data_IF_215425309729
#
_entry.id   IF_215425309729
#
_cell.length_a   1.000
_cell.length_b   1.000
_cell.length_c   1.000
_cell.angle_alpha   90.00
_cell.angle_beta   90.00
_cell.angle_gamma   90.00
#
_symmetry.space_group_name_H-M   'P 1'
#
loop_
_entity.id
_entity.type
_entity.pdbx_description
1 polymer ?
#
# COMPACT_ATOMS: atom_id res chain seq x y z
N UNK A 1 -2.37 -23.09 6.39
CA UNK A 1 -1.97 -24.53 7.94
C UNK A 1 -3.03 -24.94 8.99
N UNK A 2 -3.25 -25.70 10.14
CA UNK A 2 -4.28 -25.93 10.63
C UNK A 2 -4.17 -24.98 11.60
N UNK A 3 -5.68 -24.27 11.76
CA UNK A 3 -6.52 -23.72 13.36
C UNK A 3 -7.42 -24.02 13.66
N UNK A 4 -7.48 -23.94 14.81
CA UNK A 4 -8.40 -24.56 15.36
C UNK A 4 -8.72 -23.93 16.67
N UNK A 5 -9.94 -22.65 16.22
CA UNK A 5 -10.80 -21.92 17.38
C UNK A 5 -11.60 -22.33 18.47
N UNK A 6 -11.34 -22.61 19.46
CA UNK A 6 -12.34 -23.29 20.50
C UNK A 6 -13.04 -21.69 21.80
N UNK A 7 -14.26 -22.06 21.40
CA UNK A 7 -15.08 -21.29 22.33
C UNK A 7 -15.34 -22.20 23.61
N UNK A 8 -14.14 -21.57 24.81
CA UNK A 8 -14.04 -22.54 26.11
C UNK A 8 -15.18 -21.97 26.57
N UNK A 9 -16.76 -21.11 26.91
CA UNK A 9 -17.70 -21.02 27.29
C UNK A 9 -18.27 -22.00 27.16
N UNK A 10 -18.10 -22.58 25.65
CA UNK A 10 -18.91 -23.60 25.31
C UNK A 10 -18.62 -25.60 25.65
N UNK A 11 -17.24 -25.41 25.26
CA UNK A 11 -16.25 -26.32 24.89
C UNK A 11 -14.76 -26.42 25.53
N UNK A 12 -15.02 -27.73 26.64
CA UNK A 12 -13.65 -27.99 27.40
C UNK A 12 -12.91 -28.89 26.82
N UNK A 13 -12.19 -28.54 25.99
CA UNK A 13 -11.47 -30.02 25.34
C UNK A 13 -10.52 -30.94 26.32
N UNK A 14 -10.58 -32.11 26.47
CA UNK A 14 -9.69 -32.31 27.63
C UNK A 14 -8.12 -32.83 27.41
N UNK A 15 -8.24 -33.27 26.22
CA UNK A 15 -6.53 -33.50 25.46
C UNK A 15 -7.11 -32.96 23.91
N UNK A 16 -5.21 -32.60 23.48
CA UNK A 16 -4.89 -32.27 22.00
C UNK A 16 -4.16 -33.30 21.47
N UNK A 17 -3.93 -34.51 22.37
CA UNK A 17 -2.95 -35.50 22.30
C UNK A 17 -2.59 -35.71 20.49
N UNK A 18 -3.76 -35.79 19.74
CA UNK A 18 -4.00 -36.73 18.38
C UNK A 18 -3.61 -35.03 17.39
N UNK A 19 -3.44 -33.62 17.79
CA UNK A 19 -3.12 -32.43 17.09
C UNK A 19 -1.94 -32.56 16.70
N UNK A 20 -1.23 -32.54 15.56
CA UNK A 20 0.15 -32.01 14.93
C UNK A 20 0.23 -30.85 15.19
N UNK A 21 1.30 -30.78 16.54
CA UNK A 21 1.69 -29.22 17.12
C UNK A 21 2.70 -28.56 16.39
N UNK A 22 3.36 -28.91 15.31
CA UNK A 22 3.88 -28.16 14.43
C UNK A 22 3.37 -27.22 13.63
N UNK A 23 2.41 -27.76 13.25
CA UNK A 23 1.54 -27.30 12.16
C UNK A 23 0.58 -26.54 11.91
N UNK A 24 -0.01 -26.51 13.99
CA UNK A 24 -1.50 -26.18 13.95
C UNK A 24 -1.22 -24.98 14.80
N UNK A 25 -2.16 -23.61 14.65
CA UNK A 25 -2.41 -22.90 15.55
C UNK A 25 -3.45 -23.19 16.66
N UNK A 26 -3.77 -22.95 17.91
CA UNK A 26 -4.71 -22.75 18.64
C UNK A 26 -4.90 -21.54 19.31
N UNK A 27 -6.32 -21.18 19.13
CA UNK A 27 -7.18 -20.03 19.28
C UNK A 27 -8.06 -20.53 20.52
N UNK A 28 -7.50 -20.23 21.64
CA UNK A 28 -8.78 -20.46 22.78
C UNK A 28 -9.71 -18.95 23.30
N UNK A 29 -10.40 -19.11 23.33
CA UNK A 29 -11.68 -17.39 23.37
C UNK A 29 -11.81 -18.12 24.98
N UNK A 30 -11.78 -17.00 25.62
CA UNK A 30 -12.07 -16.97 26.93
C UNK A 30 -12.72 -16.11 27.77
N UNK A 31 -14.22 -16.39 27.80
CA UNK A 31 -15.38 -15.51 28.21
C UNK A 31 -14.46 -15.25 29.67
N UNK A 32 -15.50 -13.97 30.38
CA UNK A 32 -15.08 -13.73 31.68
C UNK A 32 -15.02 -14.51 32.86
N UNK A 33 -15.85 -15.26 32.76
CA UNK A 33 -15.94 -16.14 33.85
C UNK A 33 -14.75 -17.05 34.06
N UNK A 34 -14.23 -17.80 32.28
CA UNK A 34 -13.29 -18.72 32.62
C UNK A 34 -11.67 -17.94 32.86
N UNK A 35 -11.69 -16.62 33.21
CA UNK A 35 -10.44 -16.53 32.64
C UNK A 35 -9.60 -16.13 34.33
N UNK A 36 -10.47 -16.96 35.22
CA UNK A 36 -10.05 -16.39 36.76
C UNK A 36 -8.79 -17.97 37.06
N UNK A 37 -9.48 -19.11 35.98
CA UNK A 37 -8.33 -20.37 36.37
C UNK A 37 -8.88 -21.16 35.41
N UNK A 38 -7.68 -21.47 34.59
CA UNK A 38 -7.66 -23.35 33.57
C UNK A 38 -7.94 -24.34 34.66
N UNK A 39 -8.17 -25.82 33.92
CA UNK A 39 -7.60 -26.68 34.58
C UNK A 39 -6.29 -27.14 34.26
N UNK A 40 -5.46 -27.47 35.05
CA UNK A 40 -4.07 -27.74 34.95
C UNK A 40 -3.43 -28.85 33.93
N UNK A 41 -4.85 -29.98 33.59
CA UNK A 41 -4.43 -30.74 32.20
C UNK A 41 -4.77 -29.86 31.50
N UNK A 42 -5.48 -29.18 31.03
CA UNK A 42 -5.72 -28.27 29.53
C UNK A 42 -4.35 -27.40 29.77
N UNK A 43 -3.70 -26.56 30.99
CA UNK A 43 -2.47 -26.00 30.44
C UNK A 43 -1.38 -27.07 30.20
N UNK A 44 -1.13 -27.90 30.64
CA UNK A 44 -0.30 -28.83 30.72
C UNK A 44 -0.48 -29.06 28.68
N UNK A 45 -1.43 -29.29 28.22
CA UNK A 45 -1.73 -29.60 27.08
C UNK A 45 -1.54 -28.57 26.15
N UNK A 46 -1.94 -27.16 26.43
CA UNK A 46 -1.27 -26.42 25.47
C UNK A 46 0.08 -25.73 25.65
N UNK A 47 0.91 -25.94 26.60
CA UNK A 47 2.33 -25.93 27.00
C UNK A 47 3.15 -26.69 25.61
N UNK A 48 2.33 -27.92 25.15
CA UNK A 48 2.71 -28.53 24.03
C UNK A 48 3.20 -27.75 22.73
N UNK A 49 2.15 -26.94 22.39
CA UNK A 49 2.44 -25.50 21.26
C UNK A 49 3.50 -24.60 21.83
N UNK A 50 4.29 -24.56 20.33
CA UNK A 50 5.28 -23.38 20.29
C UNK A 50 4.57 -22.27 20.66
N UNK A 51 5.08 -21.09 20.78
CA UNK A 51 4.52 -20.03 21.81
C UNK A 51 4.18 -19.03 20.85
N UNK A 52 4.53 -19.59 19.13
CA UNK A 52 3.98 -18.50 18.03
C UNK A 52 2.31 -19.37 17.62
N UNK A 53 2.22 -20.59 18.31
CA UNK A 53 1.20 -22.06 17.70
C UNK A 53 -0.24 -21.22 18.76
N UNK A 54 0.61 -20.80 20.20
CA UNK A 54 -0.78 -20.66 20.85
C UNK A 54 -1.06 -19.21 21.04
N UNK A 55 -2.47 -18.75 21.30
CA UNK A 55 -2.92 -18.01 20.72
C UNK A 55 -4.26 -17.74 22.13
N UNK A 56 -4.38 -17.05 23.23
CA UNK A 56 -5.28 -16.74 24.17
C UNK A 56 -5.96 -15.63 23.99
N UNK A 57 -7.13 -16.06 23.90
CA UNK A 57 -8.17 -14.58 23.56
C UNK A 57 -8.80 -14.48 24.42
N UNK A 58 -8.35 -13.25 25.59
CA UNK A 58 -9.31 -12.46 26.73
C UNK A 58 -10.39 -11.91 26.59
N UNK A 59 -11.93 -12.05 26.55
CA UNK A 59 -13.04 -10.97 26.95
C UNK A 59 -12.27 -10.02 27.64
N UNK A 60 -12.92 -8.67 27.40
CA UNK A 60 -12.47 -7.40 28.48
C UNK A 60 -14.33 -7.40 29.06
N UNK A 61 -15.08 -7.05 28.03
CA UNK A 61 -16.46 -7.21 28.88
C UNK A 61 -17.14 -8.37 28.63
N UNK A 62 -18.81 -8.08 29.47
CA UNK A 62 -19.30 -9.50 29.43
C UNK A 62 -20.68 -9.03 28.49
N UNK A 63 -20.91 -9.80 27.67
CA UNK A 63 -21.95 -9.75 26.28
C UNK A 63 -22.27 -10.41 25.84
N UNK A 64 -23.85 -10.53 25.62
CA UNK A 64 -24.75 -11.52 24.78
C UNK A 64 -23.63 -11.45 23.66
N UNK A 65 -23.83 -13.00 23.47
CA UNK A 65 -23.01 -13.27 22.03
C UNK A 65 -21.36 -12.82 21.91
N UNK A 66 -21.06 -12.63 22.82
CA UNK A 66 -19.85 -11.39 22.67
C UNK A 66 -18.12 -12.12 22.42
N UNK A 67 -18.39 -13.61 22.89
CA UNK A 67 -17.64 -14.43 22.42
C UNK A 67 -17.73 -14.77 21.11
N UNK A 68 -18.77 -15.01 20.39
CA UNK A 68 -18.94 -15.30 19.10
C UNK A 68 -18.52 -14.21 18.29
N UNK A 69 -18.86 -13.30 18.46
CA UNK A 69 -18.24 -12.08 17.80
C UNK A 69 -16.63 -12.19 17.72
N UNK A 70 -16.03 -12.40 18.94
CA UNK A 70 -14.85 -12.52 18.56
C UNK A 70 -14.05 -13.45 18.12
N UNK A 71 -14.59 -14.79 18.09
CA UNK A 71 -14.38 -15.70 17.45
C UNK A 71 -14.54 -15.65 15.79
N UNK A 72 -16.03 -14.95 15.58
CA UNK A 72 -15.84 -14.55 13.81
C UNK A 72 -15.18 -13.57 13.48
N UNK A 73 -14.58 -12.44 14.46
CA UNK A 73 -13.56 -11.60 13.75
C UNK A 73 -12.38 -12.24 13.41
N UNK A 74 -11.89 -13.13 14.48
CA UNK A 74 -10.70 -13.55 14.44
C UNK A 74 -10.61 -15.03 13.23
N UNK A 75 -11.56 -15.77 13.04
CA UNK A 75 -11.73 -16.04 11.55
C UNK A 75 -11.54 -15.41 10.59
N UNK A 76 -12.32 -14.67 10.36
CA UNK A 76 -11.92 -13.22 9.16
C UNK A 76 -10.79 -13.04 9.14
N UNK A 77 -9.83 -12.77 10.13
CA UNK A 77 -8.99 -12.25 9.91
C UNK A 77 -7.47 -13.45 9.77
N UNK A 78 -7.94 -14.68 10.15
CA UNK A 78 -7.17 -16.21 9.58
C UNK A 78 -7.31 -16.47 8.18
N UNK A 79 -8.86 -16.16 7.62
CA UNK A 79 -8.89 -15.84 6.48
C UNK A 79 -8.23 -15.18 5.21
N UNK A 80 -8.28 -14.03 6.04
CA UNK A 80 -7.35 -13.07 5.34
C UNK A 80 -5.67 -13.28 5.01
N UNK A 81 -5.40 -14.07 6.30
CA UNK A 81 -3.74 -14.27 6.22
C UNK A 81 -3.16 -15.45 5.63
N UNK A 82 -4.31 -16.22 6.02
CA UNK A 82 -3.75 -17.98 5.27
C UNK A 82 -5.17 -18.01 4.68
N UNK A 83 -5.61 -17.47 3.06
CA UNK A 83 -6.76 -17.99 2.77
C UNK A 83 -7.10 -19.60 2.16
N UNK A 84 -5.76 -20.63 2.10
CA UNK A 84 -5.77 -21.95 2.34
C UNK A 84 -5.93 -22.83 3.32
N UNK A 85 -6.31 -22.48 4.86
CA UNK A 85 -6.57 -22.63 6.21
C UNK A 85 -7.00 -24.06 6.01
N UNK A 86 -6.72 -24.39 6.39
CA UNK A 86 -7.59 -25.81 7.34
C UNK A 86 -8.44 -25.41 8.45
N UNK A 87 -9.40 -24.94 8.75
CA UNK A 87 -9.81 -24.41 10.31
C UNK A 87 -10.88 -25.20 11.02
N UNK A 88 -10.95 -25.65 12.24
CA UNK A 88 -12.13 -26.11 12.96
C UNK A 88 -12.06 -25.52 13.90
N UNK A 89 -13.57 -24.81 13.95
CA UNK A 89 -14.01 -24.57 15.47
C UNK A 89 -14.83 -25.33 15.93
N UNK A 90 -14.59 -25.34 17.32
CA UNK A 90 -14.78 -26.16 18.69
C UNK A 90 -15.70 -25.31 19.28
N UNK A 91 -17.08 -25.84 19.21
CA UNK A 91 -18.16 -25.15 19.60
C UNK A 91 -19.68 -25.74 19.78
N UNK A 92 -20.60 -26.05 20.68
CA UNK A 92 -21.68 -26.41 20.72
C UNK A 92 -22.81 -25.56 19.84
N UNK A 93 -22.58 -24.52 19.81
CA UNK A 93 -23.35 -23.64 19.35
C UNK A 93 -23.16 -23.59 17.44
N UNK A 94 -24.85 -24.32 17.15
CA UNK A 94 -25.31 -24.36 15.35
C UNK A 94 -25.28 -23.31 15.30
N UNK A 95 -25.34 -21.63 15.95
CA UNK A 95 -25.34 -20.73 15.52
C UNK A 95 -24.02 -20.34 14.09
N UNK A 96 -22.99 -20.29 14.54
CA UNK A 96 -21.46 -20.61 13.81
C UNK A 96 -22.22 -21.58 12.38
N UNK A 97 -23.15 -22.46 12.32
CA UNK A 97 -22.84 -23.40 11.14
C UNK A 97 -23.30 -22.25 9.94
N UNK A 98 -24.25 -21.66 9.84
CA UNK A 98 -24.31 -20.08 9.04
C UNK A 98 -23.39 -19.46 8.56
N UNK A 99 -22.14 -19.36 9.38
CA UNK A 99 -21.07 -18.71 9.24
C UNK A 99 -20.05 -19.89 8.55
N UNK A 100 -19.91 -20.69 8.49
CA UNK A 100 -18.89 -22.20 8.10
C UNK A 100 -20.00 -22.05 6.86
N UNK A 101 -21.29 -22.41 6.29
CA UNK A 101 -21.38 -22.46 5.17
C UNK A 101 -21.15 -21.29 4.51
N UNK A 102 -21.26 -19.60 4.75
CA UNK A 102 -21.04 -18.49 3.49
C UNK A 102 -19.43 -18.66 3.71
N UNK A 103 -18.92 -18.97 4.67
CA UNK A 103 -17.23 -18.92 4.16
C UNK A 103 -16.70 -20.04 3.44
N UNK A 104 -17.38 -21.06 3.36
CA UNK A 104 -16.82 -22.38 2.62
C UNK A 104 -17.57 -21.98 1.01
N UNK A 105 -18.50 -20.89 1.46
CA UNK A 105 -19.32 -21.00 -0.08
C UNK A 105 -18.48 -19.45 -0.84
N UNK A 106 -17.63 -18.60 -0.12
CA UNK A 106 -17.13 -17.31 -0.20
C UNK A 106 -15.69 -17.80 -1.33
N UNK A 107 -14.95 -18.33 -0.09
CA UNK A 107 -13.43 -19.09 -0.17
C UNK A 107 -13.43 -20.80 -1.06
N UNK A 108 -12.97 -20.52 -2.10
CA UNK A 108 -12.69 -21.72 -2.86
C UNK A 108 -11.24 -22.49 -2.35
N UNK A 109 -10.83 -21.89 -1.51
CA UNK A 109 -9.43 -22.60 -0.67
C UNK A 109 -8.94 -22.91 1.13
N UNK A 110 -10.17 -22.02 1.11
CA UNK A 110 -10.32 -22.14 2.74
C UNK A 110 -11.38 -23.73 2.77
N UNK A 111 -10.85 -24.26 3.73
CA UNK A 111 -11.51 -25.65 4.84
C UNK A 111 -12.29 -25.11 5.89
N UNK A 112 -13.40 -24.88 5.81
CA UNK A 112 -14.01 -24.34 7.32
C UNK A 112 -14.82 -25.68 7.99
N UNK A 113 -14.75 -26.09 8.78
CA UNK A 113 -15.68 -26.84 9.70
C UNK A 113 -16.03 -26.71 11.16
N UNK A 114 -17.11 -27.20 11.88
CA UNK A 114 -17.55 -26.55 13.16
C UNK A 114 -17.65 -27.86 13.63
N UNK A 115 -16.93 -28.91 14.86
CA UNK A 115 -17.41 -29.98 15.55
C UNK A 115 -18.01 -29.46 17.17
N UNK A 116 -18.72 -30.10 17.57
CA UNK A 116 -19.23 -30.00 18.35
C UNK A 116 -19.39 -30.74 20.18
N UNK A 117 -17.76 -31.39 19.32
CA UNK A 117 -16.79 -32.24 20.98
C UNK A 117 -15.95 -32.74 19.95
N UNK A 118 -14.69 -32.28 21.43
CA UNK A 118 -13.10 -32.26 20.87
C UNK A 118 -12.93 -34.10 20.78
N UNK A 119 -13.85 -34.28 21.18
CA UNK A 119 -12.94 -36.16 20.71
C UNK A 119 -13.07 -36.29 19.19
N UNK A 120 -13.82 -35.26 18.27
CA UNK A 120 -14.30 -35.64 16.69
C UNK A 120 -12.86 -34.99 15.90
N UNK A 121 -12.28 -34.18 16.69
CA UNK A 121 -10.98 -33.61 15.97
C UNK A 121 -10.26 -35.01 15.43
N UNK A 122 -10.16 -35.80 15.96
CA UNK A 122 -9.40 -37.03 15.06
C UNK A 122 -9.90 -37.50 13.99
N UNK A 123 -11.02 -37.45 13.91
CA UNK A 123 -11.66 -37.66 12.26
C UNK A 123 -12.15 -36.90 11.51
N UNK A 124 -11.91 -35.59 11.80
CA UNK A 124 -11.67 -34.11 11.13
C UNK A 124 -10.44 -34.32 9.78
N UNK A 125 -9.21 -34.47 10.67
CA UNK A 125 -8.01 -34.81 10.07
C UNK A 125 -7.53 -35.69 9.61
N UNK A 126 -8.07 -36.81 9.57
CA UNK A 126 -7.73 -37.91 8.74
C UNK A 126 -8.91 -37.96 7.30
N UNK A 127 -9.68 -37.29 7.13
CA UNK A 127 -10.69 -37.41 6.28
C UNK A 127 -10.05 -36.36 5.01
N UNK A 128 -8.87 -35.26 5.20
CA UNK A 128 -8.68 -34.23 4.22
C UNK A 128 -7.34 -34.75 3.77
N UNK A 129 -7.03 -36.23 3.76
CA UNK A 129 -6.14 -36.86 2.73
C UNK A 129 -6.54 -37.18 1.91
N UNK A 130 -8.31 -37.92 1.63
CA UNK A 130 -8.48 -38.10 0.64
C UNK A 130 -9.30 -37.15 -0.38
N UNK A 131 -9.68 -36.09 -0.08
CA UNK A 131 -10.82 -35.14 -0.82
C UNK A 131 -9.69 -34.13 -1.74
N UNK A 132 -8.62 -33.63 -2.15
CA UNK A 132 -7.69 -33.29 -2.37
C UNK A 132 -7.77 -33.12 -3.92
N UNK A 133 -9.21 -34.08 -4.58
CA UNK A 133 -9.40 -33.61 -6.26
C UNK A 133 -10.97 -33.54 -6.03
N UNK A 134 -11.34 -31.91 -6.13
CA UNK A 134 -11.76 -32.38 -7.42
C UNK A 134 -12.72 -30.30 -7.13
N UNK A 135 -12.56 -29.79 -8.38
CA UNK A 135 -13.51 -28.67 -8.70
C UNK A 135 -13.00 -27.05 -8.38
N UNK A 136 -13.20 -26.49 -9.04
CA UNK A 136 -12.66 -25.21 -9.61
C UNK A 136 -14.16 -24.00 -9.69
N UNK A 137 -13.61 -22.53 -9.59
CA UNK A 137 -14.45 -21.46 -10.05
C UNK A 137 -15.85 -21.40 -9.65
N UNK A 138 -15.91 -19.69 -8.70
CA UNK A 138 -16.71 -18.66 -9.63
C UNK A 138 -16.42 -17.46 -8.82
N UNK A 139 -16.74 -16.53 -9.43
CA UNK A 139 -16.08 -14.86 -9.00
C UNK A 139 -17.74 -14.33 -8.59
N UNK A 140 -18.01 -13.02 -7.55
CA UNK A 140 -18.78 -12.36 -7.46
C UNK A 140 -18.17 -10.88 -6.15
N UNK A 141 -17.79 -10.45 -6.24
CA UNK A 141 -18.30 -8.65 -6.27
C UNK A 141 -19.49 -8.23 -5.33
N UNK A 142 -19.35 -7.84 -3.87
CA UNK A 142 -20.32 -6.34 -3.79
C UNK A 142 -19.40 -5.93 -2.85
N UNK A 143 -19.74 -4.43 -2.54
CA UNK A 143 -19.30 -3.16 -1.76
C UNK A 143 -19.01 -2.58 -0.14
N UNK A 144 -18.56 -1.64 -0.31
CA UNK A 144 -18.39 -0.83 1.26
C UNK A 144 -19.02 -0.69 2.21
N UNK A 145 -19.00 -0.39 3.74
CA UNK A 145 -19.67 0.41 4.62
C UNK A 145 -18.57 0.45 6.26
N UNK A 146 -18.38 1.81 5.86
CA UNK A 146 -17.80 2.32 7.13
C UNK A 146 -18.42 1.86 8.56
N UNK A 147 -16.86 2.06 9.98
CA UNK A 147 -17.65 3.10 11.17
C UNK A 147 -16.27 3.28 12.01
N UNK A 148 -15.80 3.19 12.27
CA UNK A 148 -15.17 3.92 13.63
C UNK A 148 -15.71 3.43 14.98
N UNK A 149 -14.67 3.33 15.85
CA UNK A 149 -14.01 3.82 17.42
C UNK A 149 -12.85 3.94 17.49
N UNK A 150 -12.86 5.23 18.03
CA UNK A 150 -11.25 5.63 19.20
C UNK A 150 -11.43 5.28 20.85
N UNK A 151 -10.29 5.50 20.69
CA UNK A 151 -10.10 6.15 22.06
C UNK A 151 -8.53 6.42 22.32
N UNK A 152 -8.14 8.00 22.60
CA UNK A 152 -7.18 8.63 22.67
C UNK A 152 -6.05 8.01 23.98
N UNK A 153 -4.48 8.30 24.15
CA UNK A 153 -3.97 8.92 25.37
C UNK A 153 -3.10 9.75 24.75
N UNK A 154 -3.12 10.79 25.38
CA UNK A 154 -2.62 12.65 25.05
C UNK A 154 -0.94 12.01 25.29
N UNK A 155 -0.48 13.27 24.53
CA UNK A 155 0.91 13.42 25.52
C UNK A 155 2.07 14.27 26.43
N UNK A 156 3.21 14.13 26.30
CA UNK A 156 4.15 14.59 27.51
C UNK A 156 5.28 15.00 26.64
N UNK A 157 5.60 15.93 26.77
CA UNK A 157 7.47 16.80 26.75
C UNK A 157 7.87 16.53 25.96
N UNK A 158 7.99 17.75 25.18
CA UNK A 158 8.74 17.65 23.71
C UNK A 158 10.95 17.71 23.87
N UNK A 159 10.86 18.00 25.05
CA UNK A 159 12.36 18.30 25.58
C UNK A 159 12.95 16.99 26.19
N UNK A 160 12.35 16.32 27.24
CA UNK A 160 13.04 15.10 27.31
C UNK A 160 12.96 14.13 26.08
N UNK A 161 11.81 14.04 25.08
CA UNK A 161 12.30 13.24 23.86
C UNK A 161 13.33 13.23 23.11
N UNK A 162 13.81 14.50 22.94
CA UNK A 162 15.04 14.50 21.87
C UNK A 162 16.47 13.66 22.65
N UNK A 163 16.18 14.21 23.97
CA UNK A 163 18.02 13.48 24.42
C UNK A 163 17.59 11.64 24.72
N UNK A 164 16.46 11.45 24.85
CA UNK A 164 16.14 9.99 24.99
C UNK A 164 15.91 9.20 23.36
N UNK A 165 15.59 10.03 22.54
CA UNK A 165 16.00 9.95 20.93
C UNK A 165 17.49 10.07 20.47
N UNK A 166 18.30 10.12 21.15
CA UNK A 166 19.43 10.50 20.94
C UNK A 166 20.66 9.21 21.44
N UNK A 167 20.05 8.50 22.53
CA UNK A 167 20.43 7.57 23.29
C UNK A 167 20.04 6.03 23.02
N UNK A 168 18.95 6.47 22.54
CA UNK A 168 17.84 5.20 21.59
C UNK A 168 18.96 4.98 19.87
N UNK A 169 19.28 6.22 19.54
CA UNK A 169 19.98 6.44 18.47
C UNK A 169 21.39 5.60 18.47
N UNK A 170 22.22 5.57 19.42
CA UNK A 170 23.60 5.28 19.60
C UNK A 170 23.29 3.75 19.99
N UNK A 171 21.85 3.46 20.87
CA UNK A 171 22.07 2.06 21.38
C UNK A 171 21.80 0.93 20.40
N UNK A 172 20.65 1.55 19.53
CA UNK A 172 20.17 0.43 18.18
C UNK A 172 21.10 0.51 17.12
N UNK A 173 21.42 -0.84 16.42
CA UNK A 173 21.88 -0.66 15.10
C UNK A 173 21.19 -0.12 14.08
N UNK A 174 21.87 0.30 12.90
CA UNK A 174 20.92 0.14 11.63
C UNK A 174 20.87 -0.75 11.26
N UNK A 175 21.79 -1.67 10.92
CA UNK A 175 21.40 -2.75 10.18
C UNK A 175 20.27 -3.75 11.22
N UNK A 176 20.13 -3.63 11.99
CA UNK A 176 18.35 -4.05 12.96
C UNK A 176 17.33 -3.38 12.29
N UNK A 177 17.39 -2.25 11.99
CA UNK A 177 16.28 -1.54 11.73
C UNK A 177 15.91 -1.81 10.34
N UNK A 178 17.46 -2.36 9.50
CA UNK A 178 17.25 -2.83 7.95
C UNK A 178 16.96 -4.26 7.80
N UNK A 179 16.80 -5.20 9.02
CA UNK A 179 16.31 -6.54 9.06
C UNK A 179 14.86 -6.42 9.46
N UNK A 180 14.61 -6.00 10.52
CA UNK A 180 12.96 -5.60 10.85
C UNK A 180 12.44 -4.86 9.81
N UNK A 181 13.05 -4.31 9.26
CA UNK A 181 12.54 -3.68 8.14
C UNK A 181 11.98 -4.50 6.66
N UNK A 182 12.81 -5.55 6.43
CA UNK A 182 13.00 -6.47 5.38
C UNK A 182 11.79 -7.58 5.98
N UNK A 183 11.62 -8.07 7.03
CA UNK A 183 10.72 -8.94 7.85
C UNK A 183 9.27 -8.40 8.00
N UNK A 184 9.14 -6.93 8.38
CA UNK A 184 8.17 -6.19 8.23
C UNK A 184 7.12 -6.21 6.71
N UNK A 185 8.47 -6.16 5.57
CA UNK A 185 8.09 -6.13 4.45
C UNK A 185 7.46 -7.45 3.47
N UNK A 186 8.21 -8.50 4.00
CA UNK A 186 7.77 -10.18 4.10
C UNK A 186 6.34 -10.61 4.34
N UNK A 187 6.17 -10.00 5.30
CA UNK A 187 4.93 -10.56 6.66
C UNK A 187 4.09 -9.91 6.39
N UNK A 188 3.53 -8.80 6.67
CA UNK A 188 3.01 -8.03 6.39
C UNK A 188 2.45 -7.22 4.95
N UNK A 189 3.40 -6.55 4.59
CA UNK A 189 3.46 -5.89 2.81
C UNK A 189 2.97 -7.14 1.95
N UNK A 190 3.93 -7.85 1.55
CA UNK A 190 4.16 -9.11 0.54
C UNK A 190 2.71 -10.06 0.62
N UNK A 191 2.29 -10.45 2.18
CA UNK A 191 1.63 -11.33 2.70
C UNK A 191 0.42 -10.45 2.08
N UNK A 192 0.16 -9.69 1.99
CA UNK A 192 -1.23 -8.71 2.05
C UNK A 192 -2.22 -8.83 3.00
N UNK A 193 -1.49 -9.33 4.30
CA UNK A 193 -2.75 -9.20 5.68
C UNK A 193 -3.30 -7.81 5.53
N UNK A 194 -4.07 -7.83 6.12
CA UNK A 194 -5.55 -6.60 6.47
C UNK A 194 -4.19 -5.19 6.33
N UNK A 195 -3.55 -4.51 5.52
CA UNK A 195 -2.99 -3.53 5.42
C UNK A 195 -3.63 -2.45 6.51
N UNK A 196 -3.15 -1.93 7.62
CA UNK A 196 -3.66 -1.63 8.57
C UNK A 196 -4.12 0.12 8.34
N UNK A 197 -5.30 0.88 8.37
CA UNK A 197 -5.89 2.06 7.74
C UNK A 197 -4.75 3.12 8.41
N UNK A 198 -4.70 2.49 10.05
CA UNK A 198 -3.77 3.68 11.27
C UNK A 198 -2.62 3.22 11.14
N UNK A 199 -1.77 4.21 11.45
CA UNK A 199 -0.36 4.49 12.12
C UNK A 199 -0.67 3.19 13.32
N UNK A 200 -1.02 3.29 14.62
CA UNK A 200 -1.04 2.75 15.93
C UNK A 200 -1.42 1.26 15.37
N UNK A 201 -2.20 1.24 14.11
CA UNK A 201 -2.85 -0.36 13.68
C UNK A 201 -1.76 -0.79 13.26
N UNK A 202 -0.86 -0.65 12.06
CA UNK A 202 0.61 -1.13 11.34
C UNK A 202 1.65 -0.98 12.69
N UNK A 203 1.83 -0.57 13.26
CA UNK A 203 2.42 -0.54 14.61
C UNK A 203 2.33 -1.73 15.47
N UNK A 204 1.19 -2.17 15.97
CA UNK A 204 0.38 -3.10 16.60
C UNK A 204 0.84 -4.49 15.86
N UNK A 205 0.51 -4.35 14.66
CA UNK A 205 0.25 -5.37 13.71
C UNK A 205 2.34 -5.66 13.69
N UNK A 206 3.03 -4.68 13.59
CA UNK A 206 4.34 -5.19 13.47
C UNK A 206 5.09 -6.02 14.50
N UNK A 207 4.55 -5.06 15.70
CA UNK A 207 4.63 -6.07 17.14
C UNK A 207 4.01 -7.07 16.90
N UNK A 208 2.98 -7.71 16.99
CA UNK A 208 2.52 -9.16 17.27
C UNK A 208 2.98 -9.56 15.95
N UNK A 209 3.22 -9.64 14.48
CA UNK A 209 3.45 -10.68 12.92
C UNK A 209 5.00 -10.78 12.91
N UNK A 210 5.43 -9.69 13.47
CA UNK A 210 7.14 -9.58 13.42
C UNK A 210 7.65 -10.45 13.92
N UNK A 211 8.21 -11.36 13.54
CA UNK A 211 9.33 -12.81 14.57
C UNK A 211 10.10 -11.72 15.73
N UNK A 212 9.91 -12.09 16.73
CA UNK A 212 10.49 -11.76 17.83
C UNK A 212 11.92 -11.98 17.46
N UNK A 213 12.20 -12.83 17.16
CA UNK A 213 13.51 -13.81 17.40
C UNK A 213 14.49 -12.10 17.00
N UNK A 214 14.45 -11.29 16.18
CA UNK A 214 15.76 -10.46 16.05
C UNK A 214 15.45 -8.95 17.39
N UNK A 215 14.26 -9.21 17.80
CA UNK A 215 13.82 -8.11 18.64
C UNK A 215 14.25 -8.55 20.05
N UNK A 216 14.20 -9.70 20.22
CA UNK A 216 14.37 -10.82 21.52
C UNK A 216 14.76 -9.59 22.46
N UNK A 217 16.24 -9.55 22.49
CA UNK A 217 17.33 -8.91 22.66
C UNK A 217 16.84 -7.44 22.88
N UNK A 218 16.07 -6.68 22.84
CA UNK A 218 15.66 -5.36 22.62
C UNK A 218 14.12 -5.11 23.72
N UNK A 219 14.73 -3.85 24.30
CA UNK A 219 13.77 -3.89 25.83
C UNK A 219 11.95 -3.71 24.91
N UNK A 220 11.36 -2.94 25.45
CA UNK A 220 9.93 -2.52 24.75
C UNK A 220 9.84 -1.16 24.46
N UNK A 221 11.39 -0.30 25.12
CA UNK A 221 11.09 1.23 24.33
C UNK A 221 12.00 1.35 23.22
N UNK A 222 13.09 0.31 23.57
CA UNK A 222 13.80 0.36 21.89
C UNK A 222 13.34 -0.80 20.87
N UNK A 223 11.95 -1.62 21.04
CA UNK A 223 11.47 -1.91 20.08
C UNK A 223 10.22 -1.08 19.48
N UNK A 224 9.50 -0.42 20.10
CA UNK A 224 8.62 0.70 19.88
C UNK A 224 9.71 1.81 19.38
N UNK A 225 11.07 2.38 19.22
CA UNK A 225 11.77 3.04 18.62
C UNK A 225 12.14 2.52 17.37
N UNK A 226 12.29 0.90 17.31
CA UNK A 226 12.79 0.43 15.85
C UNK A 226 12.01 0.41 14.89
N UNK A 227 10.57 0.11 15.51
CA UNK A 227 9.22 -0.06 15.02
C UNK A 227 8.34 1.23 14.21
N UNK A 228 9.13 2.52 14.81
CA UNK A 228 8.62 3.96 14.15
C UNK A 228 10.16 4.53 13.33
N UNK A 229 11.52 3.30 13.58
CA UNK A 229 12.45 4.21 12.67
C UNK A 229 11.78 3.20 11.08
N UNK A 230 11.38 1.66 11.38
CA UNK A 230 10.96 0.89 10.09
C UNK A 230 9.62 1.56 9.23
N UNK A 231 8.83 2.02 10.05
CA UNK A 231 7.53 3.00 9.71
C UNK A 231 8.50 4.10 8.92
N UNK A 232 9.23 4.79 9.36
CA UNK A 232 9.56 5.78 8.50
C UNK A 232 10.56 5.81 7.40
N UNK A 233 11.00 4.10 7.38
CA UNK A 233 11.45 3.82 5.92
C UNK A 233 10.49 3.38 5.10
N UNK A 234 9.26 3.26 5.50
CA UNK A 234 8.31 3.21 4.10
C UNK A 234 7.93 4.09 3.84
N UNK A 235 7.68 5.31 4.38
CA UNK A 235 7.39 6.64 4.59
C UNK A 235 8.47 7.18 3.19
N UNK A 236 9.70 6.70 4.30
CA UNK A 236 11.01 7.36 2.76
C UNK A 236 11.00 6.79 1.77
N UNK A 237 10.80 5.56 1.54
CA UNK A 237 10.36 5.18 0.56
C UNK A 237 9.44 5.60 -0.61
N UNK A 238 8.00 5.46 -0.24
CA UNK A 238 7.00 6.19 -0.89
C UNK A 238 5.76 5.08 -0.94
N UNK A 239 6.27 3.83 -0.06
CA UNK A 239 5.48 2.41 -0.17
C UNK A 239 3.78 2.84 0.60
N UNK A 240 4.34 3.47 1.72
CA UNK A 240 3.20 4.51 2.62
C UNK A 240 3.17 5.90 2.72
N UNK A 241 2.11 6.32 2.54
CA UNK A 241 1.91 7.56 2.79
C UNK A 241 0.59 8.51 3.71
N UNK A 242 0.67 9.26 4.00
CA UNK A 242 -0.82 9.85 5.01
C UNK A 242 -1.74 9.89 4.08
N UNK A 243 -3.27 10.34 3.91
CA UNK A 243 -4.07 10.69 3.67
C UNK A 243 -3.81 12.50 3.93
N UNK A 244 -4.76 13.26 3.17
CA UNK A 244 -4.80 14.75 3.37
C UNK A 244 -4.93 15.35 4.94
N UNK A 245 -6.06 14.19 5.65
CA UNK A 245 -6.10 14.75 7.17
C UNK A 245 -5.00 14.05 7.80
N UNK A 246 -4.10 13.52 7.43
CA UNK A 246 -2.91 12.72 8.36
C UNK A 246 -3.68 11.00 9.10
N UNK A 247 -5.15 11.21 8.85
CA UNK A 247 -5.72 10.04 9.51
C UNK A 247 -4.93 8.51 9.43
N UNK A 248 -5.97 8.53 8.13
CA UNK A 248 -5.32 7.26 7.54
C UNK A 248 -4.12 7.08 6.87
N UNK A 249 -3.36 5.77 6.63
CA UNK A 249 -2.43 5.03 5.72
C UNK A 249 -2.66 4.98 4.43
N UNK A 250 -2.01 5.59 3.34
CA UNK A 250 -2.12 5.08 1.62
C UNK A 250 -0.91 4.08 1.60
N UNK A 251 -1.38 2.94 0.92
CA UNK A 251 -0.39 2.01 0.22
C UNK A 251 -0.22 2.18 -1.34
N UNK A 252 1.32 2.30 -1.26
CA UNK A 252 1.59 2.13 -3.27
C UNK A 252 2.41 0.72 -2.56
N UNK A 253 1.85 -0.15 -2.85
CA UNK A 253 2.78 -1.53 -2.69
C UNK A 253 2.18 -2.70 -3.60
N UNK A 254 1.01 -2.02 -4.63
CA UNK A 254 0.11 -2.99 -5.30
C UNK A 254 1.55 -2.83 -7.04
N UNK A 255 0.98 -3.48 -7.92
CA UNK A 255 1.72 -3.43 -9.37
C UNK A 255 1.76 -1.92 -9.97
N UNK A 256 0.73 -1.42 -9.57
CA UNK A 256 0.74 -0.20 -10.00
C UNK A 256 1.32 1.12 -9.21
N UNK A 257 1.16 0.78 -7.84
CA UNK A 257 1.75 1.47 -6.92
C UNK A 257 3.21 1.97 -7.15
N UNK A 258 3.80 0.33 -7.35
CA UNK A 258 5.45 0.13 -7.49
C UNK A 258 6.18 1.00 -8.55
N UNK A 259 4.86 0.72 -10.11
CA UNK A 259 5.07 1.71 -11.15
C UNK A 259 5.12 3.03 -11.27
N UNK A 260 4.28 3.55 -10.19
CA UNK A 260 4.27 4.86 -10.63
C UNK A 260 5.56 5.31 -9.35
N UNK A 261 5.94 4.74 -8.66
CA UNK A 261 7.06 5.09 -7.59
C UNK A 261 8.34 4.87 -8.96
N UNK A 262 8.27 3.70 -9.29
CA UNK A 262 9.65 3.50 -10.22
C UNK A 262 10.08 4.57 -11.46
N UNK A 263 8.91 4.69 -11.91
CA UNK A 263 8.48 6.18 -12.52
C UNK A 263 8.41 6.89 -12.20
N UNK A 264 8.58 8.09 -11.08
CA UNK A 264 9.03 8.76 -10.53
C UNK A 264 10.37 9.15 -10.35
N UNK A 265 10.80 7.87 -10.08
CA UNK A 265 12.72 7.76 -9.57
C UNK A 265 13.33 7.83 -11.02
N UNK A 266 12.52 7.25 -12.10
CA UNK A 266 13.19 7.26 -13.72
C UNK A 266 13.56 9.07 -14.08
N UNK A 267 11.90 9.58 -13.96
CA UNK A 267 11.92 10.88 -14.26
C UNK A 267 12.49 12.06 -13.58
N UNK A 268 13.11 11.24 -12.08
CA UNK A 268 14.03 12.46 -11.07
C UNK A 268 15.43 12.15 -11.40
N UNK A 269 15.72 10.91 -11.96
CA UNK A 269 17.09 10.60 -12.68
C UNK A 269 17.35 11.44 -13.76
N UNK A 270 16.46 11.20 -14.75
CA UNK A 270 16.31 11.74 -16.17
C UNK A 270 18.21 11.16 -16.83
N UNK A 271 18.15 9.66 -16.64
CA UNK A 271 19.35 9.05 -17.11
C UNK A 271 19.04 9.28 -18.65
N UNK A 272 20.02 9.97 -19.56
CA UNK A 272 20.80 10.14 -20.96
C UNK A 272 20.56 8.73 -21.91
N UNK A 273 20.90 7.73 -21.38
CA UNK A 273 21.44 6.71 -21.95
C UNK A 273 20.22 5.08 -21.16
N UNK A 274 20.14 4.15 -22.26
CA UNK A 274 19.22 2.73 -22.02
C UNK A 274 20.13 2.43 -20.71
N UNK A 275 21.28 2.23 -20.62
CA UNK A 275 22.09 1.61 -19.48
C UNK A 275 21.68 2.00 -18.28
N UNK A 276 22.14 3.85 -18.22
CA UNK A 276 21.67 4.55 -16.80
C UNK A 276 20.39 4.19 -16.38
N UNK A 277 19.31 4.42 -17.47
CA UNK A 277 18.18 3.48 -17.28
C UNK A 277 17.49 2.55 -16.22
N UNK A 278 18.31 1.39 -17.52
CA UNK A 278 18.33 0.42 -17.15
C UNK A 278 18.25 -0.28 -15.48
N UNK A 279 20.02 0.74 -15.16
CA UNK A 279 20.17 0.68 -13.64
C UNK A 279 19.66 1.24 -12.59
N UNK A 280 18.88 2.40 -13.43
CA UNK A 280 17.99 3.00 -12.32
C UNK A 280 16.72 2.18 -12.00
N UNK A 281 15.99 1.97 -12.81
CA UNK A 281 15.37 0.78 -12.76
C UNK A 281 15.14 -0.41 -12.23
N UNK A 282 16.59 -1.07 -12.65
CA UNK A 282 17.06 -1.97 -11.67
C UNK A 282 17.29 -1.88 -10.23
N UNK A 283 17.82 -1.08 -9.76
CA UNK A 283 18.06 -0.31 -8.15
C UNK A 283 16.62 0.16 -7.66
N UNK A 284 15.71 0.73 -8.32
CA UNK A 284 14.38 1.13 -7.73
C UNK A 284 13.66 -0.26 -7.55
N UNK A 285 13.72 -1.25 -8.24
CA UNK A 285 12.92 -2.23 -8.01
C UNK A 285 13.14 -3.44 -7.14
N UNK A 286 14.60 -2.80 -6.56
CA UNK A 286 15.42 -4.02 -6.31
C UNK A 286 15.31 -3.41 -4.54
N UNK A 287 14.80 -2.44 -4.50
CA UNK A 287 15.30 -1.41 -3.26
C UNK A 287 13.23 -1.67 -2.75
N UNK A 288 12.57 -1.86 -3.72
CA UNK A 288 11.36 -2.71 -3.38
C UNK A 288 10.73 -3.99 -3.38
N UNK A 289 11.65 -4.62 -2.98
CA UNK A 289 12.09 -6.12 -3.23
C UNK A 289 11.42 -6.87 -4.40
N UNK A 290 11.25 -6.28 -5.43
CA UNK A 290 10.66 -6.60 -7.03
C UNK A 290 11.77 -8.04 -7.50
N UNK A 291 11.22 -8.41 -8.64
CA UNK A 291 12.12 -8.82 -9.52
C UNK A 291 12.60 -7.80 -10.54
N UNK A 292 13.68 -8.02 -10.83
CA UNK A 292 14.62 -7.27 -11.28
C UNK A 292 15.47 -7.50 -12.71
N UNK A 293 15.27 -9.18 -12.70
CA UNK A 293 16.02 -9.35 -14.42
C UNK A 293 15.63 -8.28 -15.65
N UNK A 294 16.26 -9.03 -16.66
CA UNK A 294 16.36 -8.08 -17.68
C UNK A 294 15.17 -7.60 -18.35
N UNK A 295 14.20 -9.09 -18.27
CA UNK A 295 12.95 -8.84 -19.00
C UNK A 295 12.17 -8.14 -18.20
N UNK A 296 12.02 -8.16 -17.04
CA UNK A 296 11.76 -7.12 -15.73
C UNK A 296 11.51 -5.66 -16.21
N UNK A 297 12.85 -5.31 -16.44
CA UNK A 297 13.53 -4.37 -16.70
C UNK A 297 13.36 -3.46 -17.99
N UNK A 298 12.87 -4.46 -19.02
CA UNK A 298 12.60 -4.09 -20.21
C UNK A 298 11.28 -4.25 -20.37
N UNK A 299 10.07 -4.80 -19.84
CA UNK A 299 8.60 -4.98 -19.24
C UNK A 299 8.58 -3.46 -18.90
N UNK A 300 9.53 -2.86 -18.05
CA UNK A 300 9.03 -1.40 -17.50
C UNK A 300 9.63 -0.13 -18.24
N UNK A 301 10.55 -0.27 -19.15
CA UNK A 301 10.89 0.68 -20.38
C UNK A 301 10.06 0.40 -21.32
N UNK A 302 9.14 -0.61 -21.59
CA UNK A 302 7.78 -0.90 -22.86
C UNK A 302 6.86 -0.24 -22.57
N UNK A 303 6.67 -0.40 -20.58
CA UNK A 303 5.75 0.58 -20.50
C UNK A 303 6.16 2.15 -20.25
N UNK A 304 7.00 2.52 -20.45
CA UNK A 304 7.54 3.72 -20.12
C UNK A 304 7.24 4.63 -21.66
N UNK A 305 7.82 3.63 -22.53
CA UNK A 305 7.67 4.52 -24.02
C UNK A 305 6.14 4.11 -24.46
N UNK A 306 5.23 3.09 -24.37
CA UNK A 306 3.92 3.20 -24.37
C UNK A 306 3.22 4.31 -23.61
N UNK A 307 3.72 4.82 -22.65
CA UNK A 307 3.03 5.85 -21.91
C UNK A 307 3.50 7.63 -22.47
N UNK A 308 4.24 7.39 -23.19
CA UNK A 308 4.75 8.53 -23.85
C UNK A 308 5.29 9.10 -22.47
N UNK A 309 6.16 8.69 -22.09
CA UNK A 309 7.01 8.85 -21.03
C UNK A 309 8.49 9.24 -21.15
N UNK A 310 8.76 8.22 -22.26
CA UNK A 310 9.69 8.42 -22.76
C UNK A 310 9.88 8.18 -23.91
N UNK A 311 11.38 8.05 -24.89
CA UNK A 311 11.36 7.94 -26.25
C UNK A 311 13.06 7.91 -26.16
N UNK A 312 13.36 6.39 -26.93
CA UNK A 312 14.22 5.97 -27.14
C UNK A 312 14.80 5.94 -28.49
N UNK A 313 16.27 6.48 -28.53
CA UNK A 313 17.09 6.86 -30.15
C UNK A 313 18.29 6.54 -29.88
N UNK A 314 18.63 5.11 -30.60
CA UNK A 314 19.36 4.38 -30.13
C UNK A 314 20.02 3.58 -28.77
N UNK A 315 21.13 4.83 -28.31
CA UNK A 315 21.16 4.54 -26.81
C UNK A 315 20.96 5.78 -26.12
N UNK A 316 20.45 6.78 -26.54
CA UNK A 316 19.96 8.04 -25.99
C UNK A 316 18.11 7.91 -25.41
N UNK A 317 17.79 8.55 -24.56
CA UNK A 317 17.08 8.25 -23.61
C UNK A 317 16.35 9.67 -23.41
N UNK A 318 15.26 10.21 -24.06
CA UNK A 318 14.63 11.61 -23.83
C UNK A 318 12.89 11.29 -22.97
N UNK A 319 13.14 12.34 -22.51
CA UNK A 319 11.80 12.25 -21.80
C UNK A 319 10.76 13.39 -21.98
N UNK A 320 9.07 13.34 -21.71
CA UNK A 320 8.28 13.68 -21.88
C UNK A 320 8.60 15.31 -20.82
N UNK A 321 8.36 16.25 -21.63
CA UNK A 321 7.21 16.55 -23.27
C UNK A 321 9.21 16.76 -24.24
N UNK A 322 8.24 15.96 -25.00
CA UNK A 322 9.76 15.77 -26.12
C UNK A 322 9.71 17.06 -27.06
N UNK A 323 9.52 18.13 -26.18
CA UNK A 323 10.03 19.32 -27.17
C UNK A 323 11.39 19.68 -27.96
N UNK A 324 11.35 19.42 -29.48
CA UNK A 324 12.43 19.62 -30.46
C UNK A 324 13.38 18.63 -30.31
N UNK A 325 13.89 17.42 -30.22
CA UNK A 325 14.97 16.74 -30.97
C UNK A 325 15.11 17.09 -32.78
N UNK A 326 16.60 18.48 -32.52
CA UNK A 326 16.90 18.36 -33.67
C UNK A 326 17.93 17.48 -34.03
N UNK A 327 18.14 16.75 -35.14
CA UNK A 327 18.70 15.98 -35.57
C UNK A 327 18.46 15.46 -37.40
N UNK A 328 19.50 16.24 -38.19
CA UNK A 328 19.58 16.19 -39.52
C UNK A 328 19.39 15.19 -40.00
N UNK A 329 18.70 14.42 -41.15
CA UNK A 329 19.32 14.23 -42.50
C UNK A 329 18.02 14.28 -43.62
N UNK A 330 18.71 15.36 -44.61
CA UNK A 330 18.10 14.86 -45.51
C UNK A 330 17.10 14.81 -46.69
N UNK A 331 16.23 15.71 -46.79
CA UNK A 331 15.66 15.53 -48.52
C UNK A 331 14.60 14.82 -49.16
N UNK A 332 13.72 15.47 -49.88
CA UNK A 332 12.76 15.19 -50.94
C UNK A 332 11.52 13.94 -50.14
N UNK A 333 10.74 14.11 -49.92
CA UNK A 333 9.45 14.92 -51.03
C UNK A 333 7.79 15.61 -50.70
N UNK A 334 7.57 16.21 -51.12
CA UNK A 334 6.22 17.14 -51.52
C UNK A 334 5.28 16.03 -51.68
N UNK A 335 4.03 15.89 -51.38
CA UNK A 335 2.76 15.50 -51.87
C UNK A 335 1.53 15.62 -50.40
N UNK A 336 0.74 16.57 -50.63
CA UNK A 336 -0.39 16.59 -50.08
C UNK A 336 -1.29 15.78 -48.82
N UNK A 337 -2.07 16.38 -48.50
CA UNK A 337 -3.64 15.84 -48.01
C UNK A 337 -3.96 15.33 -46.89
N UNK A 338 -4.41 16.36 -45.85
CA UNK A 338 -6.26 15.43 -44.83
C UNK A 338 -5.29 14.52 -43.76
N UNK A 339 -5.41 14.85 -42.76
CA UNK A 339 -6.63 15.37 -41.69
C UNK A 339 -6.25 15.64 -39.95
N UNK A 340 -6.37 16.52 -39.65
CA UNK A 340 -6.76 17.05 -37.81
C UNK A 340 -7.10 16.10 -37.10
N UNK A 341 -7.18 15.62 -35.30
CA UNK A 341 -6.32 16.83 -34.61
C UNK A 341 -5.38 16.74 -33.48
N UNK A 342 -4.50 17.25 -32.90
CA UNK A 342 -4.33 18.20 -32.38
C UNK A 342 -2.87 18.91 -32.51
N UNK A 343 -2.23 20.25 -33.17
CA UNK A 343 -1.56 20.92 -32.67
C UNK A 343 -1.75 22.22 -32.69
N UNK A 344 -2.47 23.05 -31.60
CA UNK A 344 -2.72 24.38 -31.29
C UNK A 344 -1.46 25.09 -31.23
N UNK A 345 -1.65 25.99 -32.38
CA UNK A 345 -0.58 26.74 -32.45
C UNK A 345 0.13 27.92 -31.51
N UNK A 346 1.28 28.01 -31.66
CA UNK A 346 1.53 28.83 -30.50
C UNK A 346 1.09 29.90 -29.74
N UNK A 347 0.56 30.96 -30.81
CA UNK A 347 -0.76 31.98 -30.69
C UNK A 347 -1.70 31.29 -29.93
N UNK A 348 -3.00 29.78 -30.65
CA UNK A 348 -3.74 29.42 -29.12
C UNK A 348 -3.30 29.24 -28.01
N UNK A 349 -2.23 28.68 -28.04
CA UNK A 349 -1.38 28.18 -26.47
C UNK A 349 -1.50 29.64 -25.60
N UNK A 350 -0.91 30.67 -26.34
CA UNK A 350 -0.97 32.12 -26.02
C UNK A 350 -2.20 32.46 -24.75
N UNK A 351 -3.42 32.34 -25.95
CA UNK A 351 -4.65 32.79 -25.80
C UNK A 351 -4.91 31.60 -24.92
N UNK A 352 -4.96 30.21 -24.65
CA UNK A 352 -5.29 29.53 -23.86
C UNK A 352 -5.07 30.09 -22.27
N UNK A 353 -3.51 29.42 -22.11
CA UNK A 353 -3.06 30.01 -20.86
C UNK A 353 -3.33 32.06 -20.31
N UNK A 354 -3.78 32.70 -20.79
CA UNK A 354 -4.21 33.83 -20.61
C UNK A 354 -6.29 33.68 -20.42
N UNK A 355 -6.72 32.81 -21.09
CA UNK A 355 -8.35 32.42 -20.78
C UNK A 355 -8.37 31.44 -18.93
N UNK A 356 -7.04 30.89 -19.07
CA UNK A 356 -7.75 29.65 -17.75
C UNK A 356 -6.94 30.76 -16.75
N UNK A 357 -6.83 31.94 -16.56
CA UNK A 357 -6.72 32.86 -15.44
C UNK A 357 -7.98 33.48 -15.59
N UNK A 358 -8.10 33.64 -14.08
CA UNK A 358 -9.69 34.50 -13.19
C UNK A 358 -8.99 36.01 -13.36
N UNK A 359 -10.01 36.77 -14.35
CA UNK A 359 -9.92 37.79 -14.63
C UNK A 359 -9.47 39.06 -14.09
N UNK A 360 -9.59 39.45 -12.89
CA UNK A 360 -8.91 39.54 -11.68
C UNK A 360 -7.05 39.60 -11.77
N UNK A 361 -6.54 38.97 -12.23
CA UNK A 361 -5.41 37.95 -12.08
C UNK A 361 -4.27 38.34 -13.01
N UNK A 362 -5.12 38.54 -14.34
CA UNK A 362 -4.48 38.93 -16.19
C UNK A 362 -3.67 39.73 -15.71
N UNK A 363 -2.11 39.76 -16.55
CA UNK A 363 -0.97 40.57 -15.94
C UNK A 363 -1.97 41.90 -16.94
N UNK A 364 -1.66 43.16 -15.92
CA UNK A 364 -2.57 44.37 -15.83
C UNK A 364 -1.51 45.75 -17.18
N UNK A 365 -0.24 44.64 -17.43
CA UNK A 365 0.78 46.08 -17.93
C UNK A 365 1.08 45.31 -18.98
N UNK A 366 1.74 45.75 -20.36
CA UNK A 366 2.63 45.53 -21.78
C UNK A 366 3.73 44.38 -21.15
N UNK A 367 4.77 45.06 -20.37
CA UNK A 367 5.52 44.55 -19.69
C UNK A 367 5.49 42.83 -19.10
N UNK A 368 4.43 43.37 -17.87
CA UNK A 368 3.74 42.06 -17.35
C UNK A 368 3.09 41.22 -18.14
N UNK A 369 2.65 41.23 -19.17
CA UNK A 369 2.02 40.51 -20.12
C UNK A 369 3.10 39.85 -20.91
N UNK A 370 4.00 40.45 -21.50
CA UNK A 370 5.66 40.20 -22.17
C UNK A 370 5.98 39.10 -21.49
N UNK A 371 6.74 39.36 -19.72
CA UNK A 371 7.28 38.58 -19.18
C UNK A 371 6.56 37.30 -18.74
N UNK A 372 4.85 37.18 -18.42
CA UNK A 372 4.48 36.37 -18.12
C UNK A 372 4.30 34.97 -19.64
N UNK A 373 4.02 35.61 -20.74
CA UNK A 373 4.31 35.03 -22.12
C UNK A 373 5.35 34.11 -22.14
N UNK A 374 6.51 34.79 -21.91
CA UNK A 374 7.72 34.82 -22.09
C UNK A 374 8.12 33.23 -20.39
N UNK A 375 7.68 33.09 -19.51
CA UNK A 375 7.68 32.69 -18.44
C UNK A 375 7.12 31.08 -18.55
N UNK A 376 5.85 31.40 -19.50
CA UNK A 376 4.87 30.38 -19.82
C UNK A 376 4.99 29.76 -20.96
N UNK A 377 5.06 30.09 -21.93
CA UNK A 377 5.14 30.06 -23.88
C UNK A 377 7.13 29.67 -23.22
N UNK A 378 7.67 28.57 -22.74
CA UNK A 378 9.23 28.66 -23.01
C UNK A 378 9.82 27.99 -24.15
N UNK A 379 11.13 28.43 -24.21
CA UNK A 379 11.27 28.34 -25.54
C UNK A 379 10.97 29.19 -27.05
N UNK A 380 9.85 30.36 -26.89
CA UNK A 380 10.17 31.60 -27.53
C UNK A 380 11.03 32.66 -27.58
N UNK A 381 11.79 33.09 -28.93
CA UNK A 381 12.41 34.43 -28.45
C UNK A 381 11.79 35.80 -28.19
N UNK A 382 12.68 36.33 -27.94
CA UNK A 382 11.61 37.60 -27.56
C UNK A 382 11.35 38.48 -28.75
N UNK A 383 11.60 38.50 -29.84
CA UNK A 383 11.04 38.70 -30.71
C UNK A 383 9.54 38.41 -31.52
N UNK A 384 9.41 36.76 -31.32
CA UNK A 384 8.35 35.96 -30.98
C UNK A 384 7.22 35.95 -30.44
N UNK A 385 7.74 36.37 -29.36
CA UNK A 385 6.73 36.88 -27.84
C UNK A 385 5.93 38.15 -28.30
N UNK A 386 7.11 39.51 -28.87
CA UNK A 386 6.33 40.34 -29.23
C UNK A 386 5.46 40.57 -30.44
N UNK A 387 6.09 39.64 -31.56
CA UNK A 387 4.78 38.94 -32.48
C UNK A 387 3.36 38.98 -31.98
N UNK A 388 3.61 38.11 -30.90
CA UNK A 388 1.96 37.48 -30.87
C UNK A 388 1.53 38.32 -29.91
N UNK A 389 2.61 39.12 -29.27
CA UNK A 389 1.55 40.31 -28.55
C UNK A 389 0.95 41.56 -29.56
N UNK A 390 1.77 41.78 -30.37
CA UNK A 390 0.78 42.02 -31.46
C UNK A 390 -0.22 41.79 -32.21
N UNK A 391 -0.35 40.63 -32.43
CA UNK A 391 -1.53 39.45 -32.95
C UNK A 391 -2.26 39.89 -32.20
N UNK A 392 -2.39 39.61 -30.85
CA UNK A 392 -3.52 39.40 -29.77
C UNK A 392 -3.97 41.27 -30.09
N UNK A 393 -3.59 42.23 -30.02
CA UNK A 393 -3.93 43.18 -29.93
C UNK A 393 -4.54 43.87 -31.54
N UNK A 394 -3.79 43.35 -32.89
CA UNK A 394 -4.73 43.19 -34.16
C UNK A 394 -5.72 42.63 -33.82
N UNK A 395 -6.10 41.27 -34.05
CA UNK A 395 -6.69 40.51 -33.50
C UNK A 395 -8.40 40.89 -32.56
N UNK A 396 -7.64 41.94 -31.78
CA UNK A 396 -9.22 42.42 -30.64
C UNK A 396 -8.91 41.87 -29.37
N UNK A 397 -7.88 40.56 -28.99
CA UNK A 397 -7.93 40.26 -27.84
C UNK A 397 -7.46 41.10 -26.64
N UNK A 398 -7.03 42.14 -26.63
CA UNK A 398 -6.32 42.51 -26.12
C UNK A 398 -6.22 43.99 -26.26
N UNK A 399 -6.84 45.25 -25.98
CA UNK A 399 -6.61 46.23 -25.55
C UNK A 399 -5.53 47.44 -24.55
N UNK A 400 -5.17 48.51 -25.75
CA UNK A 400 -4.13 48.79 -24.47
C UNK A 400 -5.19 50.39 -24.43
N UNK A 401 -5.19 50.52 -23.31
CA UNK A 401 -5.98 52.26 -22.54
C UNK A 401 -4.88 53.01 -22.74
N UNK A 402 -5.63 54.45 -22.83
CA UNK A 402 -4.35 55.55 -22.87
C UNK A 402 -3.57 55.16 -21.87
N UNK A 403 -3.56 54.92 -20.72
CA UNK A 403 -2.98 54.70 -19.69
C UNK A 403 -1.96 53.72 -19.48
N UNK A 404 -1.89 53.05 -20.47
CA UNK A 404 -1.02 52.07 -20.67
C UNK A 404 -1.12 50.82 -20.04
N UNK A 405 -2.99 50.54 -19.53
CA UNK A 405 -3.11 49.41 -18.84
C UNK A 405 -3.93 48.01 -20.30
N UNK A 406 -3.93 46.81 -19.86
CA UNK A 406 -4.26 45.86 -20.63
C UNK A 406 -5.62 45.84 -19.95
N UNK A 407 -6.63 45.97 -21.57
CA UNK A 407 -8.28 45.32 -21.62
C UNK A 407 -8.36 43.98 -22.21
N UNK A 408 -8.72 42.98 -21.64
CA UNK A 408 -8.82 41.69 -22.22
C UNK A 408 -10.35 41.16 -22.53
N UNK A 409 -10.43 41.02 -24.13
CA UNK A 409 -12.00 40.53 -24.67
C UNK A 409 -11.63 39.03 -24.57
N UNK A 410 -11.41 38.35 -23.94
CA UNK A 410 -11.14 37.24 -23.78
C UNK A 410 -12.12 36.52 -22.51
#
# INVERSE_FOLDING_TARGET
>A
MKHILIDYENIQPKSFDNVEVDECHVWLFLGINQQKSLPLELVENLLRFDNENLHIIKMQHAGKNALDFYLSFYLGKISEIDPSADVCILARDSGYDILVEHLNSAYDGMSIMRLENANQLTVAYESNIESASDIKKSQLVIEDSHHVLCDDVTSVAMDNKKSLEQSLEESVPKSVIHECYVLVFDSIVNRKVFLPGYKSNLLYSIKKYVPVTVLKRFNSTEQDYIFEQVFGKFIKAGLISLNENEEKLIYKIDSQGILDLVTDQVLRSKAKEIDGLNNVIKQKLASYRQANSQDQIDLVVTYLKKKAIIKQDNKAIYYSPFDNIKGNSSKVSQDDNKNSKDSATTYQRAIAQLKSRPAGTRPSKKSSLTNYLKSHLRNEDSKTIDKLVKQMVSNKIIVISNTNKLIYKI
#
